data_IF_078534140089
#
_entry.id   IF_078534140089
#
_cell.length_a   1.000
_cell.length_b   1.000
_cell.length_c   1.000
_cell.angle_alpha   90.00
_cell.angle_beta   90.00
_cell.angle_gamma   90.00
#
_symmetry.space_group_name_H-M   'P 1'
#
loop_
_entity.id
_entity.type
_entity.pdbx_description
1 polymer ?
#
# COMPACT_ATOMS: atom_id res chain seq x y z
N UNK A 1 94.53 8.92 16.59
CA UNK A 1 93.06 9.22 15.39
C UNK A 1 92.16 8.12 15.80
N UNK A 2 91.05 8.73 16.34
CA UNK A 2 90.23 7.58 16.12
C UNK A 2 88.82 8.36 15.31
N UNK A 3 88.74 7.71 14.21
CA UNK A 3 87.56 8.14 13.13
C UNK A 3 86.58 7.24 14.13
N UNK A 4 85.63 7.94 14.50
CA UNK A 4 84.12 7.67 15.24
C UNK A 4 83.33 7.89 13.66
N UNK A 5 83.07 6.67 13.38
CA UNK A 5 81.78 6.46 12.22
C UNK A 5 80.33 6.55 13.00
N UNK A 6 79.95 7.29 13.18
CA UNK A 6 78.26 7.85 13.19
C UNK A 6 77.16 7.00 11.85
N UNK A 7 76.55 5.78 12.99
CA UNK A 7 75.59 5.33 12.49
C UNK A 7 74.44 5.71 12.84
N UNK A 8 73.87 6.07 11.28
CA UNK A 8 72.58 6.78 11.18
C UNK A 8 71.45 5.85 11.52
N UNK A 9 70.60 5.78 12.15
CA UNK A 9 70.04 5.15 12.79
C UNK A 9 68.38 5.38 11.73
N UNK A 10 68.22 4.01 10.84
CA UNK A 10 66.60 4.41 9.62
C UNK A 10 65.81 3.55 10.72
N UNK A 11 64.96 3.85 11.47
CA UNK A 11 63.99 3.10 11.63
C UNK A 11 62.27 3.76 11.59
N UNK A 12 62.59 5.18 12.16
CA UNK A 12 61.69 5.71 11.79
C UNK A 12 59.92 6.12 11.24
N UNK A 13 60.74 5.64 9.68
CA UNK A 13 59.69 6.43 8.91
C UNK A 13 59.06 4.87 8.25
N UNK A 14 59.65 4.29 8.66
CA UNK A 14 58.65 2.57 8.11
C UNK A 14 57.63 2.20 9.06
N UNK A 15 58.15 2.92 10.53
CA UNK A 15 56.72 2.39 11.39
C UNK A 15 55.79 3.38 11.21
N UNK A 16 55.68 4.88 10.84
CA UNK A 16 54.99 5.84 10.73
C UNK A 16 54.09 5.21 8.75
N UNK A 17 54.82 4.56 8.07
CA UNK A 17 54.20 4.27 6.57
C UNK A 17 53.24 2.68 7.04
N UNK A 18 54.07 2.08 8.30
CA UNK A 18 53.08 0.86 8.70
C UNK A 18 51.80 1.15 9.34
N UNK A 19 52.11 1.82 10.48
CA UNK A 19 50.95 2.60 11.30
C UNK A 19 49.72 3.40 10.45
N UNK A 20 50.52 4.17 9.26
CA UNK A 20 49.17 5.09 8.65
C UNK A 20 48.67 4.37 7.31
N UNK A 21 49.44 3.27 6.97
CA UNK A 21 48.30 2.53 5.64
C UNK A 21 47.50 1.09 6.90
N UNK A 22 48.13 0.53 8.35
CA UNK A 22 47.21 0.25 8.89
C UNK A 22 45.69 1.14 9.62
N UNK A 23 46.08 2.44 9.98
CA UNK A 23 44.82 3.07 9.90
C UNK A 23 43.70 3.43 9.22
N UNK A 24 44.63 3.56 7.60
CA UNK A 24 43.56 3.91 6.63
C UNK A 24 43.02 2.44 6.59
N UNK A 25 43.81 1.40 6.40
CA UNK A 25 43.23 0.13 6.34
C UNK A 25 41.64 -0.18 7.09
N UNK A 26 42.19 -0.29 8.53
CA UNK A 26 40.58 0.03 9.59
C UNK A 26 39.41 1.14 9.05
N UNK A 27 40.13 2.43 8.91
CA UNK A 27 38.94 3.45 8.41
C UNK A 27 37.79 2.98 7.94
N UNK A 28 38.83 2.47 6.38
CA UNK A 28 38.02 1.77 5.24
C UNK A 28 37.32 0.70 5.75
N UNK A 29 37.69 -0.22 6.46
CA UNK A 29 37.00 -1.13 6.62
C UNK A 29 35.67 -1.06 7.43
N UNK A 30 36.00 -0.49 8.85
CA UNK A 30 35.03 0.12 9.36
C UNK A 30 33.63 0.92 8.75
N UNK A 31 34.47 2.06 7.28
CA UNK A 31 33.44 2.81 6.77
C UNK A 31 32.69 1.34 5.79
N UNK A 32 33.22 0.73 5.32
CA UNK A 32 32.59 -0.59 4.29
C UNK A 32 31.39 -1.06 5.17
N UNK A 33 31.82 -2.01 7.07
CA UNK A 33 30.84 -1.95 7.39
C UNK A 33 29.97 -1.53 7.67
N UNK A 34 29.89 0.04 8.14
CA UNK A 34 29.18 0.74 8.22
C UNK A 34 28.35 1.06 7.01
N UNK A 35 28.53 1.65 6.27
CA UNK A 35 27.93 1.37 4.84
C UNK A 35 27.09 0.02 4.48
N UNK A 36 27.85 -0.70 4.58
CA UNK A 36 26.75 -2.24 4.23
C UNK A 36 25.89 -2.47 5.24
N UNK A 37 25.92 -1.84 6.95
CA UNK A 37 24.62 -2.00 7.61
C UNK A 37 23.71 -0.41 7.61
N UNK A 38 24.01 0.23 6.84
CA UNK A 38 23.48 1.06 6.44
C UNK A 38 22.48 1.13 5.07
N UNK A 39 23.28 -0.07 4.17
CA UNK A 39 22.56 -0.68 3.40
C UNK A 39 21.01 -1.28 4.01
N UNK A 40 19.83 -0.66 3.94
CA UNK A 40 18.23 -1.16 4.20
C UNK A 40 18.32 -1.32 3.18
N UNK A 41 18.33 -2.84 2.95
CA UNK A 41 17.48 -3.82 1.82
C UNK A 41 16.15 -3.07 1.46
N UNK A 42 16.02 -2.11 0.33
CA UNK A 42 14.73 -1.63 0.39
C UNK A 42 13.80 -2.37 -0.52
N UNK A 43 13.16 -3.24 0.68
CA UNK A 43 12.35 -4.12 -0.23
C UNK A 43 11.39 -3.68 -1.31
N UNK A 44 12.00 -4.23 -2.75
CA UNK A 44 11.45 -3.81 -3.93
C UNK A 44 10.18 -3.82 -3.65
N UNK A 45 9.33 -2.85 -5.13
CA UNK A 45 7.92 -3.01 -4.84
C UNK A 45 7.47 -3.87 -5.28
N UNK A 46 6.03 -4.45 -4.84
CA UNK A 46 5.70 -5.95 -5.24
C UNK A 46 5.81 -6.49 -6.67
N UNK A 47 5.13 -4.64 -7.70
CA UNK A 47 4.72 -5.27 -8.51
C UNK A 47 5.92 -6.04 -9.67
N UNK A 48 6.09 -7.05 -10.39
CA UNK A 48 6.90 -7.94 -10.94
C UNK A 48 7.31 -8.93 -9.95
N UNK A 49 7.25 -9.56 -8.81
CA UNK A 49 7.10 -10.43 -7.72
C UNK A 49 5.96 -11.40 -8.01
N UNK A 50 5.35 -11.20 -8.83
CA UNK A 50 3.90 -12.13 -9.46
C UNK A 50 3.62 -11.76 -10.94
N UNK A 51 3.04 -12.99 -11.31
CA UNK A 51 2.33 -13.28 -12.58
C UNK A 51 1.67 -11.54 -13.37
N UNK A 52 1.76 -11.33 -14.66
CA UNK A 52 0.96 -10.78 -15.20
C UNK A 52 -0.27 -10.24 -14.48
N UNK A 53 -0.52 -9.22 -14.38
CA UNK A 53 -1.70 -8.38 -13.46
C UNK A 53 -2.96 -8.62 -14.60
N UNK A 54 -3.74 -8.90 -13.22
CA UNK A 54 -5.80 -8.62 -13.98
C UNK A 54 -5.82 -7.19 -13.71
N UNK A 55 -6.60 -6.62 -14.80
CA UNK A 55 -6.82 -5.02 -14.42
C UNK A 55 -8.48 -4.67 -14.37
N UNK A 56 -8.75 -4.08 -13.39
CA UNK A 56 -10.08 -3.36 -13.57
C UNK A 56 -10.09 -2.36 -14.10
N UNK A 57 -10.18 -2.60 -15.70
CA UNK A 57 -10.60 -1.67 -16.94
C UNK A 57 -11.88 -0.42 -16.81
N UNK A 58 -11.30 1.10 -16.74
CA UNK A 58 -12.12 1.56 -16.74
C UNK A 58 -12.28 2.17 -18.10
N UNK A 59 -12.55 1.41 -18.81
CA UNK A 59 -12.76 1.30 -20.37
C UNK A 59 -13.77 0.39 -21.20
N UNK A 60 -14.37 0.65 -22.05
CA UNK A 60 -15.13 -0.14 -23.10
C UNK A 60 -13.44 -0.67 -23.94
N UNK A 61 -13.95 -2.00 -24.62
CA UNK A 61 -12.81 -2.64 -25.63
C UNK A 61 -12.50 -1.67 -26.52
N UNK A 62 -13.58 -0.83 -26.95
CA UNK A 62 -13.20 0.00 -27.95
C UNK A 62 -12.47 1.55 -27.00
N UNK A 63 -11.87 1.14 -26.03
CA UNK A 63 -11.30 2.67 -25.74
C UNK A 63 -12.03 3.96 -24.77
N UNK A 64 -13.99 3.82 -25.03
CA UNK A 64 -14.54 4.68 -24.40
C UNK A 64 -14.21 4.20 -22.59
N UNK A 65 -14.42 5.71 -21.86
CA UNK A 65 -14.75 5.69 -20.36
C UNK A 65 -16.13 4.77 -20.15
N UNK A 66 -16.25 3.83 -19.31
CA UNK A 66 -17.38 3.09 -18.93
C UNK A 66 -18.45 4.20 -18.44
N UNK A 67 -19.83 4.20 -18.50
CA UNK A 67 -20.82 4.76 -17.99
C UNK A 67 -20.84 3.98 -16.43
N UNK A 68 -21.39 5.06 -15.55
CA UNK A 68 -21.96 4.62 -14.30
C UNK A 68 -22.19 2.98 -14.57
N UNK A 69 -23.36 3.25 -15.27
CA UNK A 69 -24.37 1.46 -15.42
C UNK A 69 -22.99 0.37 -15.38
N UNK A 70 -22.03 0.62 -16.27
CA UNK A 70 -21.29 -0.51 -16.31
C UNK A 70 -20.18 -0.67 -15.77
N UNK A 71 -19.88 0.54 -15.02
CA UNK A 71 -19.07 0.68 -14.04
C UNK A 71 -19.63 -0.50 -12.88
N UNK A 72 -21.33 -0.41 -12.42
CA UNK A 72 -21.75 -1.13 -11.88
C UNK A 72 -21.62 -2.17 -12.17
N UNK A 73 -22.06 -2.78 -13.03
CA UNK A 73 -22.26 -4.32 -14.08
C UNK A 73 -20.76 -4.88 -13.92
N UNK A 74 -19.71 -3.69 -13.54
CA UNK A 74 -18.54 -4.34 -13.53
C UNK A 74 -18.02 -4.57 -11.87
N UNK A 75 -18.38 -3.99 -10.99
CA UNK A 75 -18.06 -3.73 -9.65
C UNK A 75 -18.78 -4.92 -9.02
N UNK A 76 -19.72 -5.56 -9.85
CA UNK A 76 -20.58 -6.74 -9.37
C UNK A 76 -21.80 -6.30 -8.80
N UNK A 77 -22.37 -7.75 -7.60
CA UNK A 77 -24.03 -7.50 -6.98
C UNK A 77 -23.87 -6.80 -5.70
N UNK A 78 -22.75 -6.74 -4.85
CA UNK A 78 -21.96 -6.12 -3.68
C UNK A 78 -21.75 -5.22 -3.95
N UNK A 79 -22.26 -3.65 -4.35
CA UNK A 79 -21.42 -2.52 -4.59
C UNK A 79 -22.68 -1.46 -3.75
N UNK A 80 -22.14 -0.23 -3.24
CA UNK A 80 -22.90 0.71 -2.90
C UNK A 80 -22.21 1.90 -3.26
N UNK A 81 -22.67 3.31 -3.81
CA UNK A 81 -22.76 3.72 -3.86
C UNK A 81 -22.16 4.43 -5.39
N UNK A 82 -22.12 3.93 -6.32
CA UNK A 82 -21.37 3.41 -7.48
C UNK A 82 -22.02 4.58 -8.66
N UNK A 83 -23.21 4.39 -8.14
CA UNK A 83 -23.89 5.39 -9.16
C UNK A 83 -24.33 6.38 -9.14
N UNK A 84 -23.92 6.94 -7.76
CA UNK A 84 -24.65 8.69 -7.14
C UNK A 84 -23.29 8.90 -7.34
N UNK A 85 -22.00 8.54 -6.87
CA UNK A 85 -20.86 8.87 -6.11
C UNK A 85 -19.50 8.44 -7.10
N UNK A 86 -19.81 8.08 -8.41
CA UNK A 86 -18.47 7.44 -9.00
C UNK A 86 -18.99 7.44 -10.68
N UNK A 87 -17.71 8.13 -11.13
CA UNK A 87 -18.14 7.83 -12.51
C UNK A 87 -16.49 8.08 -12.97
N UNK A 88 -16.28 7.36 -14.53
CA UNK A 88 -14.97 7.57 -15.16
C UNK A 88 -14.77 8.58 -15.93
N UNK A 89 -13.81 9.47 -15.72
CA UNK A 89 -13.24 10.18 -16.53
C UNK A 89 -12.28 10.26 -17.55
N UNK A 90 -11.58 11.00 -18.35
CA UNK A 90 -10.82 11.21 -18.96
C UNK A 90 -9.37 11.81 -18.30
N UNK A 91 -8.36 11.22 -18.39
CA UNK A 91 -7.45 11.80 -17.88
C UNK A 91 -6.28 12.86 -18.99
N UNK A 92 -6.32 14.32 -18.70
CA UNK A 92 -5.96 15.61 -19.81
C UNK A 92 -4.74 15.55 -20.09
N UNK A 93 -4.19 14.36 -18.98
CA UNK A 93 -2.32 14.90 -18.80
C UNK A 93 -1.67 13.71 -19.45
N UNK A 94 -3.18 12.97 -19.43
CA UNK A 94 -1.71 11.29 -19.79
C UNK A 94 -3.44 10.25 -20.73
N UNK A 95 -2.84 9.52 -21.07
CA UNK A 95 -4.07 8.52 -22.07
C UNK A 95 -4.13 7.48 -21.20
N UNK A 96 -5.32 7.86 -20.89
CA UNK A 96 -6.64 6.83 -20.28
C UNK A 96 -7.29 7.44 -19.17
N UNK A 97 -8.18 6.59 -18.52
CA UNK A 97 -9.32 6.65 -17.72
C UNK A 97 -9.09 6.73 -16.09
N UNK A 98 -9.87 7.99 -15.82
CA UNK A 98 -9.94 7.69 -13.83
C UNK A 98 -11.12 7.24 -13.28
N UNK A 99 -10.99 6.07 -12.55
CA UNK A 99 -12.82 6.75 -11.28
C UNK A 99 -12.38 7.98 -10.57
N UNK A 100 -13.15 8.33 -10.74
CA UNK A 100 -13.70 10.07 -9.53
C UNK A 100 -14.71 9.40 -9.09
N UNK A 101 -14.05 9.42 -7.54
CA UNK A 101 -15.03 9.18 -6.60
C UNK A 101 -15.56 10.41 -5.82
N UNK A 102 -16.79 10.79 -6.04
CA UNK A 102 -17.37 11.83 -5.17
C UNK A 102 -17.52 11.79 -3.59
N UNK A 103 -16.92 12.47 -2.85
CA UNK A 103 -17.19 12.48 -1.01
C UNK A 103 -18.31 13.46 -0.78
N UNK A 104 -19.52 12.50 -1.31
CA UNK A 104 -20.79 13.42 -0.39
C UNK A 104 -21.13 13.52 1.00
N UNK A 105 -21.25 14.77 1.95
CA UNK A 105 -21.82 15.25 2.87
C UNK A 105 -22.84 13.80 3.62
N UNK A 106 -22.30 13.51 4.23
CA UNK A 106 -23.01 12.75 5.34
C UNK A 106 -24.79 13.48 5.88
N UNK A 107 -25.83 13.08 5.48
CA UNK A 107 -27.27 13.22 5.83
C UNK A 107 -27.38 12.24 7.07
N UNK A 108 -27.54 13.05 8.69
CA UNK A 108 -27.70 12.00 9.41
C UNK A 108 -28.90 11.44 9.20
N UNK A 109 -29.60 10.66 7.86
CA UNK A 109 -30.64 9.58 7.73
C UNK A 109 -29.97 8.54 7.00
N UNK A 110 -29.25 8.05 7.44
CA UNK A 110 -28.70 6.92 6.83
C UNK A 110 -27.59 6.27 7.21
N UNK A 111 -26.69 6.46 8.40
CA UNK A 111 -25.88 6.02 8.59
C UNK A 111 -25.77 4.25 8.89
N UNK A 112 -25.42 3.64 8.37
CA UNK A 112 -25.20 2.66 8.68
C UNK A 112 -23.86 2.44 9.35
N UNK A 113 -23.62 1.79 10.80
CA UNK A 113 -22.35 1.19 11.22
C UNK A 113 -21.39 0.74 10.52
N UNK A 114 -21.38 0.11 9.46
CA UNK A 114 -20.58 -0.51 8.70
C UNK A 114 -20.69 -0.06 7.28
N UNK A 115 -20.71 0.27 6.92
CA UNK A 115 -20.36 1.36 5.56
C UNK A 115 -20.14 2.43 5.81
N UNK A 116 -18.98 2.94 4.77
CA UNK A 116 -18.38 4.61 4.95
C UNK A 116 -19.91 4.97 4.62
N UNK A 117 -20.03 6.60 5.05
CA UNK A 117 -21.18 7.46 4.91
C UNK A 117 -21.31 8.17 3.57
N UNK A 118 -20.11 7.88 3.00
CA UNK A 118 -19.93 8.64 1.48
C UNK A 118 -18.77 7.85 0.79
N UNK A 119 -19.30 8.11 -0.17
CA UNK A 119 -18.29 7.32 -1.17
C UNK A 119 -18.04 6.35 -2.27
N UNK A 120 -17.71 5.25 -1.86
CA UNK A 120 -18.22 3.65 -2.48
C UNK A 120 -17.59 2.73 -1.74
N UNK A 121 -18.27 1.95 -1.81
CA UNK A 121 -17.62 0.39 -1.56
C UNK A 121 -18.16 -0.42 -2.31
N UNK A 122 -17.33 -1.50 -3.00
CA UNK A 122 -17.69 -2.61 -3.66
C UNK A 122 -16.34 -3.06 -3.47
N UNK A 123 -16.64 -4.93 -3.93
CA UNK A 123 -15.28 -6.19 -4.33
C UNK A 123 -15.29 -6.18 -5.39
N UNK A 124 -14.18 -6.13 -5.78
CA UNK A 124 -13.44 -6.52 -6.96
C UNK A 124 -12.96 -7.90 -6.99
N UNK A 125 -13.72 -8.86 -7.56
CA UNK A 125 -13.47 -10.31 -7.62
C UNK A 125 -12.51 -10.43 -8.83
N UNK A 126 -11.33 -10.81 -8.81
CA UNK A 126 -10.85 -10.92 -10.31
C UNK A 126 -11.15 -12.34 -10.57
N UNK A 127 -11.38 -12.69 -12.16
CA UNK A 127 -11.18 -14.00 -12.87
C UNK A 127 -10.18 -14.98 -12.43
N UNK A 128 -10.46 -16.32 -11.91
CA UNK A 128 -9.34 -16.53 -11.60
C UNK A 128 -9.04 -17.40 -10.28
N UNK A 129 -8.89 -15.87 -9.69
CA UNK A 129 -8.30 -15.48 -8.40
C UNK A 129 -9.44 -15.93 -7.35
N UNK A 130 -9.33 -17.34 -6.49
CA UNK A 130 -9.81 -18.06 -5.82
C UNK A 130 -9.68 -18.08 -4.19
N UNK A 131 -8.46 -18.44 -4.49
CA UNK A 131 -7.74 -18.22 -2.66
C UNK A 131 -6.22 -18.01 -2.86
N UNK A 132 -6.11 -16.63 -3.10
CA UNK A 132 -4.28 -16.84 -3.90
C UNK A 132 -3.91 -16.68 -1.84
N UNK A 133 -2.80 -17.18 -1.99
CA UNK A 133 -1.41 -16.84 -0.49
C UNK A 133 -1.23 -15.40 -0.99
N UNK A 134 -0.85 -15.27 -1.42
CA UNK A 134 -0.17 -14.19 -1.96
C UNK A 134 -0.72 -13.21 -2.71
N UNK A 135 -0.66 -11.61 -3.11
CA UNK A 135 -1.15 -11.29 -3.89
C UNK A 135 -0.35 -9.38 -3.41
N UNK A 136 -0.51 -9.05 -5.00
CA UNK A 136 0.18 -7.67 -5.42
C UNK A 136 -1.11 -6.52 -5.94
N UNK A 137 -1.50 -5.28 -5.09
CA UNK A 137 -2.58 -4.80 -5.04
C UNK A 137 -1.57 -3.13 -6.18
N UNK A 138 -1.54 -2.76 -7.18
CA UNK A 138 -1.25 -1.47 -7.88
C UNK A 138 -2.19 -0.54 -8.50
N UNK A 139 -2.27 0.25 -8.04
CA UNK A 139 -3.30 1.54 -8.18
C UNK A 139 -2.32 3.12 -7.95
N UNK A 140 -2.85 4.17 -8.68
CA UNK A 140 -2.44 5.51 -8.48
C UNK A 140 -3.87 6.15 -7.84
N UNK A 141 -3.19 7.08 -7.29
CA UNK A 141 -4.64 8.45 -5.95
C UNK A 141 -3.79 9.41 -6.90
N UNK A 142 -5.17 9.94 -7.09
CA UNK A 142 -5.03 11.73 -7.03
C UNK A 142 -5.68 12.18 -5.75
N UNK A 143 -5.08 13.16 -5.17
CA UNK A 143 -5.52 13.80 -3.79
C UNK A 143 -5.66 15.33 -4.49
N UNK A 144 -6.56 16.24 -4.52
CA UNK A 144 -6.83 17.37 -5.43
C UNK A 144 -5.99 18.36 -3.99
N UNK A 145 -5.54 19.51 -4.64
CA UNK A 145 -4.87 20.31 -3.67
C UNK A 145 -5.56 20.77 -2.12
N UNK A 146 -6.64 20.91 -2.77
CA UNK A 146 -7.76 21.63 -1.37
C UNK A 146 -8.48 20.10 -0.84
N UNK A 147 -8.20 19.34 -0.93
CA UNK A 147 -8.95 17.90 -0.47
C UNK A 147 -9.21 18.28 1.33
N UNK A 148 -10.18 18.05 1.53
CA UNK A 148 -10.49 18.44 3.30
C UNK A 148 -10.40 17.26 3.69
N UNK A 149 -9.04 16.86 4.45
CA UNK A 149 -9.07 16.05 5.35
C UNK A 149 -9.98 15.99 6.84
N UNK A 150 -10.35 14.81 7.10
CA UNK A 150 -10.97 14.84 8.68
C UNK A 150 -9.79 14.32 9.51
N UNK A 151 -10.50 15.19 10.64
CA UNK A 151 -9.48 14.37 11.56
C UNK A 151 -9.99 12.86 12.05
N UNK A 152 -10.72 12.17 11.77
CA UNK A 152 -11.58 10.95 12.17
C UNK A 152 -11.35 10.26 10.47
N UNK A 153 -10.37 11.14 9.45
CA UNK A 153 -9.46 10.14 8.27
C UNK A 153 -10.55 9.20 7.83
N UNK A 154 -10.08 8.70 6.50
CA UNK A 154 -11.08 8.17 5.66
C UNK A 154 -10.08 6.81 5.31
N UNK A 155 -10.58 6.29 4.37
CA UNK A 155 -10.29 4.85 3.46
C UNK A 155 -10.00 4.90 2.51
N UNK A 156 -9.33 4.34 1.75
CA UNK A 156 -8.90 3.77 0.44
C UNK A 156 -8.76 2.63 -0.08
N UNK A 157 -8.86 1.89 -1.07
CA UNK A 157 -8.57 0.94 -1.72
C UNK A 157 -7.94 -0.20 -1.09
N UNK A 158 -7.60 -1.63 -1.03
CA UNK A 158 -6.78 -2.24 -0.64
C UNK A 158 -7.71 -3.95 -0.24
N UNK A 159 -6.26 -5.11 -0.43
CA UNK A 159 -6.30 -6.05 -0.44
C UNK A 159 -7.41 -7.02 0.72
N UNK A 160 -8.66 -7.30 0.17
CA UNK A 160 -9.11 -8.50 1.16
C UNK A 160 -8.93 -10.34 0.70
N UNK A 161 -9.31 -11.04 2.00
CA UNK A 161 -9.91 -11.91 1.69
C UNK A 161 -10.79 -12.75 2.70
N UNK A 162 -10.61 -13.95 3.48
CA UNK A 162 -11.35 -14.85 3.83
C UNK A 162 -11.86 -16.24 3.09
N UNK A 163 -13.04 -16.74 3.55
CA UNK A 163 -13.66 -18.37 3.38
C UNK A 163 -13.99 -17.98 1.68
N UNK A 164 -13.25 -19.11 1.26
CA UNK A 164 -13.94 -18.86 -0.45
C UNK A 164 -15.31 -18.91 -1.08
N UNK A 165 -16.14 -18.48 -2.11
CA UNK A 165 -17.48 -18.32 -1.92
C UNK A 165 -17.64 -20.09 -2.46
N UNK A 166 -18.96 -20.49 -2.29
CA UNK A 166 -20.13 -19.77 -1.91
C UNK A 166 -20.16 -19.06 -0.54
N UNK A 167 -19.12 -19.76 0.18
CA UNK A 167 -19.53 -19.39 2.04
C UNK A 167 -19.92 -17.98 2.08
N UNK A 168 -21.00 -17.59 2.98
CA UNK A 168 -21.38 -16.39 2.85
C UNK A 168 -20.15 -16.17 4.03
N UNK A 169 -19.29 -15.28 3.83
CA UNK A 169 -18.50 -15.08 5.31
C UNK A 169 -19.02 -14.29 6.26
N UNK A 170 -19.34 -14.50 6.98
CA UNK A 170 -19.59 -13.86 8.46
C UNK A 170 -18.19 -12.69 8.39
N UNK A 171 -18.71 -11.20 9.04
CA UNK A 171 -17.71 -10.63 8.92
C UNK A 171 -16.34 -10.99 9.61
N UNK A 172 -16.32 -11.47 11.01
CA UNK A 172 -15.79 -11.97 11.54
C UNK A 172 -14.56 -12.91 10.89
N UNK A 173 -15.06 -13.98 10.07
CA UNK A 173 -14.10 -14.57 9.17
C UNK A 173 -13.24 -13.98 8.33
N UNK A 174 -13.29 -12.80 8.05
CA UNK A 174 -12.72 -11.74 6.74
C UNK A 174 -11.25 -11.00 7.59
N UNK A 175 -10.62 -11.04 6.50
CA UNK A 175 -9.51 -10.20 6.82
C UNK A 175 -9.00 -9.20 5.89
N UNK A 176 -8.56 -8.00 5.74
CA UNK A 176 -8.07 -6.83 4.87
C UNK A 176 -6.85 -6.43 5.13
N UNK A 177 -6.34 -5.65 4.40
CA UNK A 177 -5.15 -4.76 4.43
C UNK A 177 -5.62 -3.55 3.16
N UNK A 178 -5.39 -2.26 4.02
CA UNK A 178 -5.89 -1.37 3.22
C UNK A 178 -5.30 0.26 3.81
N UNK A 179 -4.74 0.73 2.85
CA UNK A 179 -4.64 2.37 2.79
C UNK A 179 -5.62 3.01 3.81
N UNK A 180 -5.20 4.36 4.55
CA UNK A 180 -6.52 5.01 5.30
C UNK A 180 -5.39 6.45 5.82
N UNK A 181 -6.60 7.63 5.40
CA UNK A 181 -5.81 8.73 6.16
C UNK A 181 -5.97 8.95 7.49
N UNK A 182 -4.96 9.56 8.46
CA UNK A 182 -5.71 9.61 9.86
C UNK A 182 -6.15 11.49 9.59
N UNK A 183 -6.10 12.08 10.40
CA UNK A 183 -5.96 13.28 10.74
C UNK A 183 -4.86 14.28 9.97
N UNK A 184 -5.01 15.18 9.23
CA UNK A 184 -3.87 16.13 8.70
C UNK A 184 -3.23 15.73 7.43
N UNK A 185 -4.36 14.25 7.19
CA UNK A 185 -3.64 13.52 5.47
C UNK A 185 -2.51 12.56 5.58
N UNK A 186 -2.18 12.44 6.87
CA UNK A 186 -1.14 11.00 6.53
C UNK A 186 -1.68 9.72 6.29
N UNK A 187 -0.81 9.41 5.66
CA UNK A 187 -1.49 7.74 5.42
C UNK A 187 -0.99 6.68 6.42
N UNK A 188 -1.78 5.46 6.33
CA UNK A 188 -1.06 4.48 7.16
C UNK A 188 -1.48 3.35 6.49
N UNK A 189 -1.04 2.04 6.44
CA UNK A 189 -1.44 0.78 6.79
C UNK A 189 -1.91 0.23 7.40
N UNK A 190 -3.18 -0.05 7.41
CA UNK A 190 -4.08 -0.71 8.29
C UNK A 190 -4.65 -2.19 7.88
N UNK A 191 -4.51 -3.16 8.85
CA UNK A 191 -4.65 -4.54 8.23
C UNK A 191 -5.49 -5.09 9.61
N UNK A 192 -6.86 -5.43 9.69
CA UNK A 192 -7.65 -6.32 9.72
C UNK A 192 -7.83 -7.80 9.80
N UNK A 193 -6.87 -8.44 10.70
CA UNK A 193 -7.05 -9.53 10.75
C UNK A 193 -8.99 -10.50 10.83
N UNK A 194 -8.96 -11.63 10.34
CA UNK A 194 -10.28 -12.38 10.70
C UNK A 194 -10.71 -12.34 12.21
N UNK A 195 -11.55 -12.29 12.62
CA UNK A 195 -12.11 -11.81 13.70
C UNK A 195 -11.42 -10.57 14.80
N UNK A 196 -11.01 -9.76 14.22
CA UNK A 196 -10.23 -8.77 15.08
C UNK A 196 -10.48 -7.35 14.74
N UNK A 197 -10.58 -6.46 14.91
CA UNK A 197 -10.77 -4.99 14.96
C UNK A 197 -9.19 -4.87 14.13
N UNK A 198 -9.72 -3.63 13.07
CA UNK A 198 -8.23 -2.97 12.48
C UNK A 198 -7.18 -2.36 13.13
N UNK A 199 -5.91 -2.76 12.94
CA UNK A 199 -4.91 -2.08 13.25
C UNK A 199 -3.54 -1.22 12.55
N UNK A 200 -3.24 -0.10 12.76
CA UNK A 200 -2.13 0.52 12.18
C UNK A 200 -0.80 -0.35 12.11
N UNK A 201 -0.38 -0.65 10.85
CA UNK A 201 0.75 -1.42 11.08
C UNK A 201 1.83 0.04 10.40
N UNK A 202 2.98 -0.72 11.39
CA UNK A 202 3.42 0.92 11.66
C UNK A 202 3.10 2.51 11.83
N UNK A 203 3.17 2.79 13.03
CA UNK A 203 2.97 4.66 13.83
C UNK A 203 3.15 5.43 12.75
N UNK A 204 4.15 5.53 12.29
CA UNK A 204 5.01 6.47 11.53
C UNK A 204 3.97 6.69 10.41
N UNK A 205 2.97 7.76 10.19
CA UNK A 205 2.28 7.97 9.10
C UNK A 205 3.01 8.70 7.64
N UNK A 206 2.37 8.49 6.59
CA UNK A 206 3.66 9.51 5.49
C UNK A 206 2.51 10.10 4.41
N UNK A 207 2.68 11.41 4.17
CA UNK A 207 2.18 12.74 3.82
C UNK A 207 1.23 12.10 2.59
N UNK A 208 -0.11 11.96 2.39
CA UNK A 208 -0.65 11.66 0.87
C UNK A 208 -0.46 13.10 0.40
N UNK A 209 0.39 13.05 -0.32
CA UNK A 209 0.75 14.45 -1.08
C UNK A 209 -0.41 14.98 -1.92
N UNK A 210 -1.09 16.18 -1.31
CA UNK A 210 -2.07 16.79 -2.54
C UNK A 210 -1.55 17.35 -3.67
N UNK A 211 -2.74 17.69 -4.83
CA UNK A 211 -1.94 17.94 -6.00
C UNK A 211 -1.13 16.93 -7.25
N UNK A 212 -0.47 16.20 -7.06
CA UNK A 212 -0.34 14.80 -7.88
C UNK A 212 -0.82 13.49 -7.51
N UNK A 213 -0.56 12.59 -8.89
CA UNK A 213 -0.87 11.40 -8.40
C UNK A 213 0.24 10.74 -7.56
N UNK A 214 -0.01 10.05 -6.40
CA UNK A 214 1.08 9.17 -6.11
C UNK A 214 0.39 7.59 -6.31
N UNK A 215 1.41 6.77 -6.25
CA UNK A 215 1.76 5.70 -6.81
C UNK A 215 1.50 4.52 -5.73
N UNK A 216 0.40 3.81 -5.46
CA UNK A 216 0.26 3.01 -4.37
C UNK A 216 0.25 1.53 -4.87
N UNK A 217 1.36 0.35 -3.96
CA UNK A 217 1.57 -0.59 -4.26
C UNK A 217 1.18 -1.55 -2.34
N UNK A 218 0.12 -2.54 -2.86
CA UNK A 218 0.18 -3.33 -1.23
C UNK A 218 0.60 -4.91 -1.72
N UNK A 219 0.84 -5.20 -0.83
CA UNK A 219 1.16 -6.65 -0.56
C UNK A 219 0.76 -7.84 0.78
N UNK A 220 -0.13 -8.53 0.27
CA UNK A 220 -0.14 -9.42 1.33
C UNK A 220 0.52 -10.47 0.97
N UNK A 221 1.28 -11.59 2.07
CA UNK A 221 1.33 -12.95 2.00
C UNK A 221 0.87 -13.26 3.08
N UNK A 222 0.11 -14.12 2.87
CA UNK A 222 -0.45 -15.24 3.94
C UNK A 222 -0.23 -15.84 4.98
N UNK A 223 -0.26 -15.76 6.00
CA UNK A 223 0.82 -16.85 7.37
C UNK A 223 0.10 -18.13 7.06
N UNK A 224 0.54 -19.19 7.41
CA UNK A 224 0.60 -20.35 7.92
C UNK A 224 -0.59 -20.32 9.31
N UNK A 225 -1.35 -21.37 8.76
CA UNK A 225 -2.76 -21.43 10.10
C UNK A 225 -2.10 -21.45 11.42
N UNK A 226 -2.79 -20.55 12.19
CA UNK A 226 -1.79 -20.60 13.86
C UNK A 226 -0.23 -20.13 13.71
N UNK A 227 0.24 -19.49 13.25
CA UNK A 227 1.71 -18.64 13.17
C UNK A 227 1.13 -17.59 12.64
N UNK A 228 2.19 -16.65 13.12
CA UNK A 228 2.49 -14.93 13.05
C UNK A 228 3.62 -15.12 12.00
N UNK A 229 3.60 -15.39 11.18
CA UNK A 229 4.14 -15.12 9.88
C UNK A 229 3.85 -14.41 8.50
N UNK A 230 2.84 -14.05 8.28
CA UNK A 230 2.02 -13.05 7.39
C UNK A 230 2.63 -12.22 7.42
N UNK A 231 2.87 -11.68 6.15
CA UNK A 231 3.59 -10.25 5.91
C UNK A 231 2.23 -9.54 5.07
N UNK A 232 2.32 -8.21 5.58
CA UNK A 232 1.78 -6.78 5.15
C UNK A 232 2.63 -5.80 4.56
N UNK A 233 2.68 -5.17 3.18
CA UNK A 233 3.64 -4.59 2.91
C UNK A 233 2.55 -2.80 1.86
N UNK A 234 3.35 -2.12 2.33
CA UNK A 234 2.75 -0.62 1.48
C UNK A 234 4.16 0.11 0.91
N UNK A 235 3.63 0.37 0.00
CA UNK A 235 4.55 1.24 -1.07
C UNK A 235 3.84 2.49 -1.81
N UNK A 236 4.26 3.82 -1.63
CA UNK A 236 4.18 4.79 -1.77
C UNK A 236 5.09 5.52 -2.67
N UNK A 237 4.80 5.77 -3.91
CA UNK A 237 5.92 6.45 -5.11
C UNK A 237 7.38 5.13 -5.09
N UNK A 238 7.11 3.61 -5.23
CA UNK A 238 8.37 3.02 -4.77
C UNK A 238 9.23 2.98 -3.56
N UNK A 239 8.57 3.97 -2.75
CA UNK A 239 9.31 3.81 -1.48
C UNK A 239 8.42 2.95 -0.13
N UNK A 240 8.71 1.84 0.54
CA UNK A 240 8.58 1.22 1.38
C UNK A 240 7.93 2.32 2.43
N UNK A 241 6.79 1.88 3.06
CA UNK A 241 5.90 3.12 3.69
C UNK A 241 5.66 2.11 5.04
N UNK A 242 5.42 0.81 4.99
CA UNK A 242 5.01 0.05 6.44
C UNK A 242 5.42 -1.09 5.78
N UNK A 243 5.58 -2.25 6.95
CA UNK A 243 5.98 -3.35 6.78
C UNK A 243 5.88 -3.96 7.68
N UNK A 244 4.88 -5.18 7.80
CA UNK A 244 4.80 -6.09 9.28
C UNK A 244 4.83 -7.51 8.64
N UNK A 245 5.84 -8.20 9.45
CA UNK A 245 6.51 -9.54 9.09
C UNK A 245 5.99 -10.77 9.73
N UNK A 246 5.02 -10.00 10.46
CA UNK A 246 4.61 -10.98 11.87
C UNK A 246 2.77 -11.06 11.64
N UNK A 247 2.23 -10.92 11.21
CA UNK A 247 0.87 -10.98 11.17
C UNK A 247 0.23 -11.82 10.91
N UNK A 248 -0.95 -12.18 11.96
CA UNK A 248 -2.17 -13.66 11.65
C UNK A 248 -3.16 -13.01 10.87
N UNK A 249 -2.87 -13.18 9.51
CA UNK A 249 -4.18 -12.44 8.61
C UNK A 249 -5.29 -13.68 8.95
N UNK A 250 -5.31 -14.65 8.70
CA UNK A 250 -6.56 -16.05 8.90
C UNK A 250 -5.87 -17.24 9.76
N UNK A 251 -7.11 -17.70 10.14
CA UNK A 251 -6.93 -18.48 11.15
C UNK A 251 -6.83 -20.09 10.39
N UNK A 252 -8.00 -20.20 9.50
CA UNK A 252 -8.17 -21.33 8.16
C UNK A 252 -7.42 -21.87 7.06
N UNK A 253 -6.76 -22.44 6.96
CA UNK A 253 -5.68 -22.99 5.78
C UNK A 253 -6.90 -22.81 4.50
N UNK A 254 -7.81 -22.79 4.28
CA UNK A 254 -8.79 -22.67 3.15
C UNK A 254 -8.83 -20.84 2.85
N UNK A 255 -8.80 -20.61 3.81
CA UNK A 255 -9.17 -18.97 3.48
C UNK A 255 -7.90 -17.86 2.78
N UNK A 256 -8.37 -17.70 2.01
CA UNK A 256 -7.26 -16.98 1.20
C UNK A 256 -7.61 -15.55 0.53
N UNK A 257 -6.64 -14.60 -0.01
CA UNK A 257 -7.12 -13.49 -0.91
C UNK A 257 -7.75 -13.42 -1.94
N UNK A 258 -8.53 -12.75 -2.10
CA UNK A 258 -10.23 -13.49 -2.90
C UNK A 258 -9.94 -12.03 -3.74
N UNK A 259 -9.97 -10.60 -3.59
CA UNK A 259 -9.97 -9.71 -4.39
C UNK A 259 -9.20 -8.08 -3.69
N UNK A 260 -9.97 -7.16 -4.55
CA UNK A 260 -9.71 -5.92 -3.97
C UNK A 260 -11.06 -5.22 -3.22
N UNK A 261 -11.19 -4.85 -2.11
CA UNK A 261 -11.68 -3.83 -1.37
C UNK A 261 -11.73 -2.45 -2.10
N UNK A 262 -12.60 -2.06 -2.97
CA UNK A 262 -12.31 -0.68 -3.02
C UNK A 262 -13.62 -0.05 -2.40
N UNK A 263 -13.06 0.44 -1.12
CA UNK A 263 -14.07 1.27 -0.14
C UNK A 263 -13.18 2.44 0.05
N UNK A 264 -13.79 3.35 -0.38
CA UNK A 264 -13.26 5.14 -0.04
C UNK A 264 -14.61 5.59 -0.13
N UNK A 265 -13.99 6.59 1.33
CA UNK A 265 -14.79 7.34 2.02
C UNK A 265 -14.25 8.10 2.96
N UNK A 266 -14.95 8.89 4.05
CA UNK A 266 -14.41 9.32 5.32
C UNK A 266 -15.02 8.78 6.33
N UNK A 267 -14.19 8.27 7.67
CA UNK A 267 -14.53 7.79 8.77
C UNK A 267 -15.59 8.62 9.35
N UNK A 268 -16.76 8.28 9.85
CA UNK A 268 -17.49 8.85 10.85
C UNK A 268 -18.00 10.08 10.21
N UNK A 269 -17.56 11.33 9.60
CA UNK A 269 -17.70 12.68 9.41
C UNK A 269 -18.64 13.65 8.56
N UNK A 270 -19.50 14.12 8.57
CA UNK A 270 -19.70 15.02 7.64
C UNK A 270 -18.53 15.77 6.97
N UNK A 271 -18.70 15.75 5.79
CA UNK A 271 -17.51 16.40 4.93
C UNK A 271 -18.30 17.94 4.41
N UNK A 272 -16.87 18.50 4.06
CA UNK A 272 -17.12 20.12 3.18
C UNK A 272 -17.76 19.35 1.98
N UNK A 273 -19.00 19.85 0.84
CA UNK A 273 -19.52 19.51 -0.17
C UNK A 273 -18.42 19.35 -1.31
N UNK A 274 -18.32 18.42 -2.16
CA UNK A 274 -17.24 18.47 -3.26
C UNK A 274 -16.00 18.03 -3.12
N UNK A 275 -15.96 17.39 -2.29
CA UNK A 275 -14.62 16.80 -2.12
C UNK A 275 -14.53 15.43 -3.51
N UNK A 276 -13.82 14.89 -4.09
CA UNK A 276 -13.42 13.63 -4.37
C UNK A 276 -11.88 13.47 -4.88
N UNK A 277 -11.71 12.28 -4.74
CA UNK A 277 -10.48 11.25 -5.37
C UNK A 277 -11.03 10.67 -6.66
N UNK A 278 -9.46 10.78 -7.09
CA UNK A 278 -9.23 9.97 -8.80
C UNK A 278 -8.05 8.37 -8.01
N UNK A 279 -8.53 7.91 -8.98
CA UNK A 279 -7.91 6.44 -9.42
C UNK A 279 -7.69 6.05 -10.37
N UNK A 280 -6.61 5.37 -10.11
CA UNK A 280 -6.03 4.52 -11.89
C UNK A 280 -6.43 3.77 -12.34
N UNK A 281 -6.76 2.65 -12.75
CA UNK A 281 -7.06 1.18 -12.97
C UNK A 281 -6.57 0.46 -11.91
N UNK A 282 -7.31 -0.20 -11.36
CA UNK A 282 -6.36 -0.92 -10.29
C UNK A 282 -6.11 -2.29 -10.78
N UNK A 283 -4.77 -2.66 -10.48
CA UNK A 283 -3.90 -3.82 -11.07
C UNK A 283 -3.84 -4.52 -10.23
N UNK A 284 -4.20 -5.86 -9.96
CA UNK A 284 -3.80 -7.42 -9.00
C UNK A 284 -3.48 -8.08 -9.88
N UNK A 285 -2.15 -8.49 -8.56
CA UNK A 285 -1.80 -9.95 -9.29
C UNK A 285 -1.28 -11.11 -8.76
N UNK A 286 -1.53 -12.09 -8.28
CA UNK A 286 -1.38 -13.25 -7.78
C UNK A 286 -0.42 -14.84 -7.40
N UNK A 287 -0.60 -15.23 -6.36
CA UNK A 287 -0.06 -16.71 -6.68
C UNK A 287 -1.03 -17.55 -5.53
#
# INVERSE_FOLDING_TARGET
>A
MVSGERRVSKPATYHLIFNAVGALAVIGAVGYVAWSLFQVEHEEPCRGRYPAPTRFSLTTPAGAPLSSIELQGRAGISEWGILDNAKVVAIPEAPGAALEIKLAPVTNEGVQSDRPANGVDFRWLPLGMKAARAACLDYSVFVPEKFPFSDKGGVLPGLFGGPPPPSKPEEANRFTARLQWTGAGEGALYAAPAGAGARAINQSGFPLAPGHWMRVQQEIVLNAPGAADGIVRLWADGELKAEDTSVELRKDKTDGITGVLVDVGYLREPVAPGASLRFSPFEISWR
#
